data_IF_272711922394
#
_entry.id   IF_272711922394
#
_cell.length_a   1.000
_cell.length_b   1.000
_cell.length_c   1.000
_cell.angle_alpha   90.00
_cell.angle_beta   90.00
_cell.angle_gamma   90.00
#
_symmetry.space_group_name_H-M   'P 1'
#
loop_
_entity.id
_entity.type
_entity.pdbx_description
1 polymer ?
#
# COMPACT_ATOMS: atom_id res chain seq x y z
N UNK A 1 -45.81 20.35 -6.93
CA UNK A 1 -47.05 19.67 -6.59
C UNK A 1 -46.57 18.42 -6.25
N UNK A 2 -46.89 18.16 -4.81
CA UNK A 2 -47.38 16.82 -4.29
C UNK A 2 -47.20 15.44 -5.18
N UNK A 3 -46.24 14.12 -3.67
CA UNK A 3 -46.52 14.25 -2.38
C UNK A 3 -45.28 13.01 -1.63
N UNK A 4 -44.86 13.62 -0.46
CA UNK A 4 -44.62 12.26 0.44
C UNK A 4 -44.84 11.67 0.58
N UNK A 5 -44.62 10.34 0.23
CA UNK A 5 -45.14 9.10 1.37
C UNK A 5 -44.03 8.66 2.02
N UNK A 6 -44.21 8.36 3.72
CA UNK A 6 -43.54 8.42 4.53
C UNK A 6 -43.54 6.19 4.53
N UNK A 7 -42.37 5.87 4.32
CA UNK A 7 -42.54 3.98 4.46
C UNK A 7 -41.20 3.62 5.32
N UNK A 8 -41.54 3.73 6.41
CA UNK A 8 -40.66 3.42 7.71
C UNK A 8 -39.76 2.22 7.55
N UNK A 9 -39.02 2.28 7.17
CA UNK A 9 -37.97 0.39 6.94
C UNK A 9 -36.72 0.93 7.43
N UNK A 10 -36.51 0.18 9.01
CA UNK A 10 -35.68 1.13 9.99
C UNK A 10 -34.57 -0.55 9.45
N UNK A 11 -33.44 0.30 9.17
CA UNK A 11 -32.43 -0.35 8.56
C UNK A 11 -31.51 -0.70 9.45
N UNK A 12 -31.74 -1.84 10.59
CA UNK A 12 -30.73 -2.19 11.60
C UNK A 12 -29.38 -1.85 10.96
N UNK A 13 -28.68 -1.23 10.86
CA UNK A 13 -27.23 -1.38 10.71
C UNK A 13 -26.66 -2.95 11.64
N UNK A 14 -26.76 -3.89 11.80
CA UNK A 14 -26.47 -4.80 12.62
C UNK A 14 -24.65 -4.73 12.44
N UNK A 15 -24.14 -4.02 13.29
CA UNK A 15 -22.57 -3.93 13.73
C UNK A 15 -21.88 -5.53 14.79
N UNK A 16 -22.14 -5.85 13.77
CA UNK A 16 -21.15 -7.39 14.62
C UNK A 16 -19.49 -7.84 13.71
N UNK A 17 -18.66 -7.82 14.13
CA UNK A 17 -17.90 -8.11 15.63
C UNK A 17 -16.74 -7.58 15.63
N UNK A 18 -16.53 -6.56 16.51
CA UNK A 18 -15.32 -6.17 16.84
C UNK A 18 -15.52 -5.81 18.02
N UNK A 19 -14.71 -6.10 19.08
CA UNK A 19 -14.51 -5.74 20.50
C UNK A 19 -13.31 -5.09 20.73
N UNK A 20 -13.94 -3.41 20.14
CA UNK A 20 -12.82 -2.35 20.77
C UNK A 20 -12.95 -1.87 22.04
N UNK A 21 -11.76 -2.39 22.72
CA UNK A 21 -11.45 -2.59 24.15
C UNK A 21 -10.87 -0.49 24.72
N UNK A 22 -11.59 -0.08 25.00
CA UNK A 22 -11.60 1.52 25.17
C UNK A 22 -10.45 1.57 26.29
N UNK A 23 -9.42 1.98 25.67
CA UNK A 23 -8.74 2.99 27.18
C UNK A 23 -8.76 3.84 27.60
N UNK A 24 -9.13 4.54 28.73
CA UNK A 24 -9.33 6.44 28.27
C UNK A 24 -7.81 6.88 28.59
N UNK A 25 -7.32 7.36 27.34
CA UNK A 25 -6.33 8.50 27.66
C UNK A 25 -6.51 10.03 26.86
N UNK A 26 -5.78 11.03 27.83
CA UNK A 26 -6.11 12.15 27.78
C UNK A 26 -5.22 12.71 26.22
N UNK A 27 -6.18 12.92 25.41
CA UNK A 27 -5.77 13.91 23.98
C UNK A 27 -4.79 15.31 24.53
N UNK A 28 -3.48 15.27 24.12
CA UNK A 28 -2.76 16.71 23.75
C UNK A 28 -3.36 16.89 22.19
N UNK A 29 -3.75 18.07 22.49
CA UNK A 29 -4.23 18.48 20.62
C UNK A 29 -2.83 19.03 20.25
N UNK A 30 -2.76 18.50 18.76
CA UNK A 30 -1.60 18.93 17.53
C UNK A 30 -2.15 19.82 16.58
N UNK A 31 -1.85 20.86 17.29
CA UNK A 31 -2.46 22.29 15.72
C UNK A 31 -1.24 22.14 14.80
N UNK A 32 -1.24 21.64 13.33
CA UNK A 32 -0.49 21.35 12.21
C UNK A 32 -0.75 22.89 11.63
N UNK A 33 0.01 23.53 11.99
CA UNK A 33 0.83 24.84 11.34
C UNK A 33 1.22 24.65 9.90
N UNK A 34 0.70 24.94 8.79
CA UNK A 34 1.01 24.93 7.43
C UNK A 34 2.19 26.26 7.49
N UNK A 35 3.87 26.51 7.56
CA UNK A 35 4.67 27.62 6.74
C UNK A 35 4.66 27.03 5.78
N UNK A 36 4.42 28.16 4.83
CA UNK A 36 5.35 28.11 3.40
C UNK A 36 6.68 29.14 3.58
N UNK A 37 7.57 28.44 3.32
CA UNK A 37 8.84 28.81 3.22
C UNK A 37 9.21 29.24 1.81
N UNK A 38 9.63 31.04 1.92
CA UNK A 38 10.19 31.58 0.58
C UNK A 38 11.60 32.93 1.25
N UNK A 39 12.30 31.78 0.02
CA UNK A 39 13.45 32.75 -0.12
C UNK A 39 14.77 32.51 0.58
N UNK A 40 15.91 32.15 0.08
CA UNK A 40 17.34 31.62 0.50
C UNK A 40 17.96 33.06 0.91
N UNK A 41 19.47 32.87 1.22
CA UNK A 41 20.66 33.31 1.89
C UNK A 41 21.74 32.35 1.49
N UNK A 42 22.42 32.41 0.84
CA UNK A 42 23.45 31.82 0.26
C UNK A 42 24.62 31.88 1.70
N UNK A 43 25.06 31.03 2.51
CA UNK A 43 26.81 31.00 3.17
C UNK A 43 27.66 30.06 2.51
N UNK A 44 28.51 30.26 1.90
CA UNK A 44 29.49 29.33 1.67
C UNK A 44 30.56 28.94 2.70
N UNK A 45 30.34 27.55 3.05
CA UNK A 45 31.04 26.68 3.91
C UNK A 45 31.84 25.47 3.16
N UNK A 46 33.21 25.64 2.53
CA UNK A 46 34.15 24.76 2.64
C UNK A 46 34.49 23.70 3.31
N UNK A 47 33.77 22.90 3.18
CA UNK A 47 33.97 21.13 3.88
C UNK A 47 34.14 20.31 2.85
N UNK A 48 35.71 19.67 2.91
CA UNK A 48 36.24 18.66 2.32
C UNK A 48 35.92 17.42 2.55
N UNK A 49 34.76 16.80 2.07
CA UNK A 49 34.59 15.03 2.38
C UNK A 49 33.42 14.66 1.61
N UNK A 50 34.19 14.44 0.61
CA UNK A 50 33.50 13.64 -0.66
C UNK A 50 33.02 12.48 -0.23
N UNK A 51 31.69 12.24 -0.03
CA UNK A 51 30.58 11.66 0.70
C UNK A 51 31.22 9.79 -0.04
N UNK A 52 31.60 9.34 0.65
CA UNK A 52 31.79 7.85 0.71
C UNK A 52 30.83 7.17 -0.49
N UNK A 53 30.60 6.99 -1.43
CA UNK A 53 29.57 6.54 -2.33
C UNK A 53 29.53 5.37 -2.00
N UNK A 54 28.88 4.48 -0.74
CA UNK A 54 28.33 3.07 -0.66
C UNK A 54 27.64 2.35 -1.79
N UNK A 55 27.83 1.71 -2.57
CA UNK A 55 27.74 1.40 -3.88
C UNK A 55 25.78 1.00 -3.52
N UNK A 56 24.97 2.10 -4.27
CA UNK A 56 23.86 1.61 -3.84
C UNK A 56 23.42 -0.19 -4.06
N UNK A 57 22.77 -0.57 -3.08
CA UNK A 57 21.88 -1.75 -2.37
C UNK A 57 21.39 -2.02 -4.00
N UNK A 58 20.80 -3.20 -4.03
CA UNK A 58 20.82 -4.07 -5.23
C UNK A 58 19.40 -4.92 -5.17
N UNK A 59 18.70 -4.66 -5.91
CA UNK A 59 17.65 -5.80 -5.62
C UNK A 59 17.01 -6.16 -6.80
N UNK A 60 16.64 -7.76 -6.49
CA UNK A 60 16.23 -8.86 -8.07
C UNK A 60 15.16 -8.67 -8.22
N UNK A 61 14.82 -9.11 -9.01
CA UNK A 61 13.61 -9.75 -10.02
C UNK A 61 13.79 -9.89 -11.35
N UNK A 62 12.43 -11.11 -11.80
CA UNK A 62 13.14 -11.86 -12.93
C UNK A 62 12.76 -10.08 -13.92
N UNK A 63 13.31 -11.15 -15.17
CA UNK A 63 13.19 -10.22 -16.39
C UNK A 63 12.67 -10.96 -17.71
N UNK A 64 12.32 -10.56 -18.48
CA UNK A 64 10.91 -10.97 -19.34
C UNK A 64 9.59 -9.89 -18.93
N UNK A 65 8.24 -10.70 -19.64
CA UNK A 65 7.36 -10.30 -19.41
C UNK A 65 6.92 -9.97 -17.58
N UNK A 66 6.44 -9.15 -17.40
CA UNK A 66 6.39 -8.29 -16.11
C UNK A 66 4.81 -8.27 -15.34
N UNK A 67 4.78 -8.55 -13.75
CA UNK A 67 3.17 -8.35 -13.47
C UNK A 67 3.38 -6.66 -12.87
N UNK A 68 2.08 -6.39 -12.16
CA UNK A 68 1.84 -5.75 -10.71
C UNK A 68 2.57 -5.64 -9.76
N UNK A 69 2.85 -7.25 -9.21
CA UNK A 69 3.26 -7.29 -8.19
C UNK A 69 4.54 -7.30 -7.87
N UNK A 70 5.50 -7.61 -8.73
CA UNK A 70 6.76 -7.31 -8.86
C UNK A 70 7.15 -6.19 -8.83
N UNK A 71 6.78 -5.37 -10.10
CA UNK A 71 6.52 -3.54 -9.91
C UNK A 71 6.53 -2.76 -9.06
N UNK A 72 5.40 -3.59 -7.92
CA UNK A 72 4.56 -2.53 -7.03
C UNK A 72 6.38 -2.84 -5.85
N UNK A 73 6.29 -3.97 -5.68
CA UNK A 73 7.30 -4.75 -4.68
C UNK A 73 8.22 -4.13 -4.86
N UNK A 74 8.93 -3.43 -6.19
CA UNK A 74 10.61 -3.32 -6.55
C UNK A 74 10.77 -1.78 -5.67
N UNK A 75 9.40 -1.18 -6.28
CA UNK A 75 8.63 0.51 -6.09
C UNK A 75 9.30 0.27 -4.23
N UNK A 76 8.02 -0.26 -3.86
CA UNK A 76 7.55 0.00 -2.16
C UNK A 76 9.28 -0.28 -1.45
N UNK A 77 10.08 -1.34 -1.94
CA UNK A 77 11.16 -1.71 -1.30
C UNK A 77 12.06 -0.64 -1.19
N UNK A 78 12.18 -0.14 -2.31
CA UNK A 78 12.83 1.30 -2.46
C UNK A 78 13.05 2.96 -1.51
N UNK A 79 12.02 2.34 -0.79
CA UNK A 79 11.12 3.30 -0.10
C UNK A 79 11.51 3.38 1.19
N UNK A 80 12.38 2.36 1.44
CA UNK A 80 12.56 1.56 3.19
C UNK A 80 14.54 2.65 3.11
N UNK A 81 14.74 2.63 4.60
CA UNK A 81 15.60 3.51 4.86
C UNK A 81 16.97 2.28 4.09
N UNK A 82 16.83 0.39 4.81
CA UNK A 82 17.78 -0.21 3.82
C UNK A 82 18.27 -0.55 2.69
N UNK A 83 16.91 0.02 1.35
CA UNK A 83 17.23 -0.25 0.08
C UNK A 83 16.56 1.34 -0.11
N UNK A 84 16.90 2.35 -0.07
CA UNK A 84 16.41 3.28 -0.35
C UNK A 84 17.23 3.84 -1.60
N UNK A 85 16.90 4.12 -2.62
CA UNK A 85 16.96 4.38 -4.19
C UNK A 85 17.72 3.26 -4.60
N UNK A 86 17.41 1.81 -3.88
CA UNK A 86 18.40 0.95 -4.71
C UNK A 86 18.45 0.41 -6.10
N UNK A 87 19.35 -0.29 -6.89
CA UNK A 87 19.52 -0.68 -8.23
C UNK A 87 18.29 -1.48 -8.43
N UNK A 88 17.21 -1.95 -9.46
CA UNK A 88 16.50 -3.10 -10.20
C UNK A 88 17.90 -3.81 -10.84
N UNK A 89 18.22 -4.90 -10.68
CA UNK A 89 18.20 -6.15 -11.54
C UNK A 89 17.27 -7.23 -11.78
N UNK A 90 17.14 -7.09 -12.97
CA UNK A 90 16.35 -8.10 -14.14
C UNK A 90 17.20 -9.50 -14.48
N UNK A 91 16.49 -10.64 -13.75
CA UNK A 91 17.36 -11.31 -14.03
C UNK A 91 16.58 -13.19 -13.57
N UNK A 92 16.85 -14.30 -13.89
CA UNK A 92 16.22 -15.44 -13.68
C UNK A 92 17.61 -16.21 -13.23
N UNK A 93 18.75 -15.62 -13.62
CA UNK A 93 19.90 -16.51 -13.15
C UNK A 93 20.07 -16.35 -11.67
N UNK A 94 20.60 -18.01 -11.33
CA UNK A 94 20.52 -18.14 -9.68
C UNK A 94 22.22 -17.47 -8.88
N UNK A 95 23.25 -17.79 -10.25
CA UNK A 95 24.11 -16.90 -9.53
C UNK A 95 24.38 -15.27 -9.32
N UNK A 96 23.36 -14.76 -10.31
CA UNK A 96 23.75 -13.49 -10.30
C UNK A 96 22.49 -12.97 -8.99
N UNK A 97 21.25 -13.78 -8.65
CA UNK A 97 20.51 -13.73 -7.57
C UNK A 97 21.12 -13.49 -6.48
N UNK A 98 22.18 -14.87 -6.19
CA UNK A 98 22.60 -14.81 -5.05
C UNK A 98 23.77 -13.88 -4.35
N UNK A 99 23.81 -13.04 -5.24
CA UNK A 99 25.00 -12.06 -5.03
C UNK A 99 24.08 -10.59 -4.53
N UNK A 100 22.67 -10.79 -4.84
CA UNK A 100 22.01 -9.51 -4.96
C UNK A 100 21.74 -9.38 -3.20
N UNK A 101 21.08 -7.92 -2.84
CA UNK A 101 21.02 -7.80 -1.46
C UNK A 101 19.61 -8.02 -0.97
N UNK A 102 18.57 -7.93 -2.06
CA UNK A 102 17.12 -8.44 -1.81
C UNK A 102 16.82 -9.33 -3.35
N UNK A 103 15.70 -9.93 -3.26
CA UNK A 103 15.74 -10.94 -4.08
C UNK A 103 13.66 -10.93 -4.09
N UNK A 104 13.02 -10.58 -5.27
CA UNK A 104 11.69 -10.37 -5.31
C UNK A 104 10.90 -11.25 -6.47
N UNK A 105 10.01 -11.81 -6.51
CA UNK A 105 9.59 -12.78 -7.10
C UNK A 105 10.12 -13.51 -8.34
N UNK A 106 11.26 -14.20 -8.08
CA UNK A 106 12.50 -14.83 -8.40
C UNK A 106 13.05 -15.63 -7.46
N UNK A 107 13.51 -16.74 -7.67
CA UNK A 107 14.50 -17.57 -6.90
C UNK A 107 13.58 -18.91 -6.11
N UNK A 108 12.53 -18.85 -6.12
CA UNK A 108 11.22 -19.91 -5.11
C UNK A 108 11.71 -19.80 -3.95
N UNK A 109 11.74 -18.90 -3.15
CA UNK A 109 11.81 -18.47 -1.81
C UNK A 109 11.65 -17.31 -0.97
N UNK A 110 10.61 -17.77 0.03
CA UNK A 110 10.72 -16.31 1.24
C UNK A 110 11.05 -16.76 2.29
N UNK A 111 12.14 -16.04 2.35
CA UNK A 111 12.94 -15.49 3.64
C UNK A 111 12.89 -14.55 3.97
N UNK A 112 12.17 -14.03 4.92
CA UNK A 112 12.64 -12.38 5.62
C UNK A 112 13.82 -11.88 6.09
N UNK A 113 14.43 -12.92 6.42
CA UNK A 113 15.70 -12.64 7.17
C UNK A 113 16.95 -12.38 6.28
N UNK A 114 16.48 -13.13 4.54
CA UNK A 114 17.42 -12.49 3.79
C UNK A 114 16.88 -12.11 2.65
N UNK A 115 16.02 -10.84 2.99
CA UNK A 115 14.97 -10.52 1.80
C UNK A 115 14.91 -11.07 0.67
N UNK A 116 14.24 -12.17 1.03
CA UNK A 116 13.62 -12.64 -0.21
C UNK A 116 12.35 -13.18 -0.26
N UNK A 117 11.51 -12.65 -0.88
CA UNK A 117 9.85 -11.98 -1.06
C UNK A 117 9.44 -12.92 -2.40
N UNK A 118 9.96 -14.58 -2.77
CA UNK A 118 8.80 -14.90 -3.95
C UNK A 118 7.97 -15.73 -3.07
N UNK A 119 6.33 -16.21 -3.89
CA UNK A 119 5.90 -16.57 -3.80
C UNK A 119 5.35 -17.94 -4.60
N UNK A 120 6.22 -18.52 -5.67
CA UNK A 120 6.16 -19.30 -6.45
C UNK A 120 6.24 -20.52 -5.64
N UNK A 121 7.09 -20.69 -4.54
CA UNK A 121 7.15 -21.84 -4.18
C UNK A 121 5.75 -22.92 -4.39
N UNK A 122 6.24 -24.17 -4.21
CA UNK A 122 4.93 -25.26 -4.50
C UNK A 122 4.46 -25.17 -2.56
N UNK A 123 2.84 -24.99 -2.38
CA UNK A 123 2.35 -24.99 -1.02
C UNK A 123 2.72 -23.90 0.00
N UNK A 124 2.67 -23.09 -0.68
CA UNK A 124 2.94 -21.45 -0.95
C UNK A 124 1.44 -21.08 -0.36
N UNK A 125 1.04 -20.60 1.26
CA UNK A 125 0.18 -20.38 1.53
C UNK A 125 0.45 -19.23 2.53
N UNK A 126 1.18 -18.09 2.15
CA UNK A 126 1.09 -16.93 3.54
C UNK A 126 0.01 -16.12 3.19
N UNK A 127 -0.41 -15.59 4.44
CA UNK A 127 -1.56 -14.37 4.12
C UNK A 127 -0.91 -13.35 4.65
N UNK A 128 -1.64 -12.31 4.74
CA UNK A 128 -1.12 -11.42 5.59
C UNK A 128 -1.43 -11.07 6.74
N UNK A 129 -2.23 -11.98 7.06
CA UNK A 129 -2.63 -12.15 8.76
C UNK A 129 -4.18 -11.18 8.87
N UNK A 130 -4.39 -10.34 10.59
CA UNK A 130 -5.07 -9.63 10.55
C UNK A 130 -6.30 -10.40 10.51
N UNK A 131 -6.79 -10.73 9.84
CA UNK A 131 -8.18 -11.48 9.55
C UNK A 131 -8.31 -11.43 8.15
N UNK A 132 -7.49 -11.52 7.21
CA UNK A 132 -6.84 -11.21 5.70
C UNK A 132 -6.80 -12.84 5.09
N UNK A 133 -7.26 -13.56 4.46
CA UNK A 133 -7.38 -15.11 4.11
C UNK A 133 -6.35 -15.13 2.59
N UNK A 134 -6.45 -14.02 2.01
CA UNK A 134 -5.67 -13.74 0.38
C UNK A 134 -4.61 -14.42 0.60
N UNK A 135 -3.78 -14.77 -0.26
CA UNK A 135 -2.59 -15.67 -0.15
C UNK A 135 -1.47 -14.61 -1.09
N UNK A 136 -0.65 -14.02 -0.20
CA UNK A 136 0.04 -13.03 -0.69
C UNK A 136 0.74 -13.05 -2.41
N UNK A 137 1.10 -12.19 -3.11
CA UNK A 137 2.18 -11.52 -3.88
C UNK A 137 3.28 -11.58 -3.49
N UNK A 138 4.53 -10.93 -4.36
CA UNK A 138 5.78 -10.25 -3.77
C UNK A 138 5.44 -9.36 -3.51
N UNK A 139 4.57 -7.98 -3.83
CA UNK A 139 3.95 -7.00 -3.63
C UNK A 139 4.08 -6.78 -2.05
N UNK A 140 2.89 -8.23 -1.98
CA UNK A 140 1.99 -8.29 -0.65
C UNK A 140 3.16 -8.85 0.70
N UNK A 141 4.26 -9.46 0.01
CA UNK A 141 5.17 -9.81 0.94
C UNK A 141 6.21 -8.88 1.71
N UNK A 142 6.36 -7.71 0.00
CA UNK A 142 7.30 -6.65 0.57
C UNK A 142 6.15 -5.36 1.76
N UNK A 143 4.84 -5.52 1.53
CA UNK A 143 3.86 -4.31 1.99
C UNK A 143 3.89 -5.16 3.61
N UNK A 144 3.80 -6.40 3.48
CA UNK A 144 3.98 -7.25 4.77
C UNK A 144 5.08 -6.96 5.69
N UNK A 145 6.42 -6.79 5.36
CA UNK A 145 7.37 -6.54 5.97
C UNK A 145 7.80 -4.87 5.91
N UNK A 146 7.57 -4.02 5.28
CA UNK A 146 8.02 -2.95 4.96
C UNK A 146 6.76 -1.56 5.20
N UNK A 147 5.44 -2.06 5.06
CA UNK A 147 4.38 -1.06 4.51
C UNK A 147 4.39 -0.26 5.59
N UNK A 148 4.85 -0.67 7.04
CA UNK A 148 4.43 0.03 8.07
C UNK A 148 5.98 1.12 8.36
N UNK A 149 6.97 0.93 7.51
CA UNK A 149 8.07 1.58 7.60
C UNK A 149 7.30 2.94 6.63
N UNK A 150 7.12 2.43 5.48
CA UNK A 150 6.53 3.41 4.79
C UNK A 150 5.57 4.30 4.63
N UNK A 151 4.50 4.20 5.73
CA UNK A 151 3.57 4.96 6.43
C UNK A 151 3.91 5.88 7.09
N UNK A 152 4.95 4.98 8.28
CA UNK A 152 5.10 5.73 9.36
C UNK A 152 6.10 7.28 8.55
N UNK A 153 7.03 7.20 7.56
CA UNK A 153 7.89 8.31 7.02
C UNK A 153 6.96 9.23 6.46
N UNK A 154 5.63 8.70 5.74
CA UNK A 154 4.72 9.30 5.12
C UNK A 154 4.04 10.29 6.35
N UNK A 155 3.58 9.75 7.63
CA UNK A 155 2.91 10.63 8.67
C UNK A 155 4.07 11.04 9.73
N UNK A 156 5.26 10.63 9.55
CA UNK A 156 6.57 11.64 10.09
C UNK A 156 6.18 10.89 11.51
N UNK A 157 6.13 9.92 12.07
CA UNK A 157 5.94 9.06 13.48
C UNK A 157 6.83 7.86 13.32
N UNK A 158 6.92 7.53 14.84
CA UNK A 158 7.34 5.91 14.81
C UNK A 158 6.61 5.29 14.15
N UNK A 159 7.23 3.76 13.56
CA UNK A 159 6.65 2.72 13.20
C UNK A 159 5.57 2.22 14.10
N UNK A 160 5.61 1.69 15.69
CA UNK A 160 4.74 1.78 16.39
C UNK A 160 3.61 2.77 16.73
N UNK A 161 3.94 3.91 16.12
CA UNK A 161 2.60 4.82 16.35
C UNK A 161 0.99 3.90 16.05
N UNK A 162 0.64 3.95 16.59
CA UNK A 162 -1.22 3.44 16.62
C UNK A 162 -1.63 3.37 15.07
N UNK A 163 -1.54 5.39 14.56
CA UNK A 163 -2.40 5.56 13.63
C UNK A 163 -1.17 4.72 12.45
N UNK A 164 -0.30 4.11 12.53
CA UNK A 164 0.56 3.32 11.50
C UNK A 164 -0.17 2.25 11.36
N UNK A 165 -0.17 1.41 11.95
CA UNK A 165 -1.02 0.06 12.35
C UNK A 165 -2.61 0.33 11.71
N UNK A 166 -3.31 1.76 11.97
CA UNK A 166 -4.52 1.88 11.57
C UNK A 166 -4.71 1.84 9.47
N UNK A 167 -3.36 2.57 8.74
CA UNK A 167 -3.14 2.71 7.96
C UNK A 167 -3.06 1.07 7.41
N UNK A 168 -2.13 0.62 7.99
CA UNK A 168 -1.52 -0.60 7.51
C UNK A 168 -2.31 -1.63 7.20
N UNK A 169 -3.24 -1.56 8.15
CA UNK A 169 -4.64 -2.60 7.56
C UNK A 169 -5.75 -1.38 6.47
N UNK A 170 -5.85 -0.54 6.39
CA UNK A 170 -6.68 0.28 5.78
C UNK A 170 -6.16 -0.24 4.41
N UNK A 171 -4.66 0.15 4.46
CA UNK A 171 -4.33 0.58 2.56
C UNK A 171 -4.06 -1.05 2.01
N UNK A 172 -3.74 -2.53 3.31
CA UNK A 172 -3.80 -3.24 2.91
C UNK A 172 -5.28 -3.73 2.47
N UNK A 173 -6.39 -3.83 2.78
CA UNK A 173 -8.04 -3.77 2.30
C UNK A 173 -8.21 -3.35 1.23
N UNK A 174 -8.00 -1.92 1.05
CA UNK A 174 -8.23 -0.84 -0.04
C UNK A 174 -7.87 -0.94 -1.27
N UNK A 175 -5.97 -1.59 -1.19
CA UNK A 175 -5.39 -1.69 -2.31
C UNK A 175 -4.44 -2.91 -2.77
N UNK A 176 -3.99 -3.10 -1.37
CA UNK A 176 -2.66 -4.16 -1.57
C UNK A 176 -3.77 -5.51 -1.58
N UNK A 177 -4.46 -6.22 -0.88
CA UNK A 177 -5.47 -7.34 -1.13
C UNK A 177 -5.76 -7.57 -2.44
N UNK A 178 -6.13 -6.82 -3.19
CA UNK A 178 -6.36 -6.93 -5.31
C UNK A 178 -5.54 -6.85 -5.50
N UNK A 179 -4.06 -6.76 -5.68
CA UNK A 179 -2.74 -6.73 -6.20
C UNK A 179 -2.56 -8.46 -5.96
N UNK A 180 -2.68 -8.72 -4.61
CA UNK A 180 -2.19 -10.04 -4.29
C UNK A 180 -3.48 -11.38 -4.36
N UNK A 181 -4.49 -11.02 -4.55
CA UNK A 181 -5.36 -11.90 -5.45
C UNK A 181 -5.53 -11.74 -7.02
N UNK A 182 -5.58 -10.76 -8.00
CA UNK A 182 -4.97 -11.04 -9.18
C UNK A 182 -3.83 -11.30 -9.32
N UNK A 183 -2.68 -11.23 -8.84
CA UNK A 183 -1.72 -12.21 -9.22
C UNK A 183 -1.57 -13.92 -8.84
N UNK A 184 -2.34 -14.31 -7.74
CA UNK A 184 -2.63 -15.39 -7.24
C UNK A 184 -3.94 -15.89 -7.97
N UNK A 185 -4.40 -15.36 -9.30
CA UNK A 185 -5.69 -16.00 -10.00
C UNK A 185 -6.56 -16.15 -8.98
N UNK A 186 -6.87 -14.99 -7.64
CA UNK A 186 -8.47 -15.56 -7.04
C UNK A 186 -9.14 -14.69 -7.64
N UNK A 187 -10.53 -15.11 -7.85
CA UNK A 187 -11.45 -14.53 -8.03
C UNK A 187 -12.06 -13.64 -6.83
N UNK A 188 -12.88 -12.18 -7.56
CA UNK A 188 -13.37 -11.33 -6.57
C UNK A 188 -14.37 -11.94 -5.75
N UNK A 189 -15.14 -13.18 -6.35
CA UNK A 189 -16.59 -13.71 -5.89
C UNK A 189 -16.53 -15.07 -6.05
N UNK A 190 -16.99 -16.40 -4.95
CA UNK A 190 -16.70 -17.52 -5.71
C UNK A 190 -18.27 -17.54 -6.21
N UNK A 191 -18.21 -18.12 -7.75
CA UNK A 191 -18.93 -18.54 -8.45
C UNK A 191 -18.17 -18.96 -9.51
N UNK A 192 -19.48 -19.72 -9.94
CA UNK A 192 -19.25 -20.47 -11.37
C UNK A 192 -19.69 -19.66 -12.36
N UNK A 193 -20.28 -18.61 -12.20
CA UNK A 193 -20.81 -17.80 -14.09
C UNK A 193 -19.90 -17.17 -14.26
N UNK A 194 -19.82 -17.10 -15.41
CA UNK A 194 -19.03 -16.21 -16.52
C UNK A 194 -19.44 -14.61 -16.07
N UNK A 195 -18.47 -13.40 -15.90
CA UNK A 195 -18.62 -12.01 -15.73
C UNK A 195 -19.45 -11.31 -16.60
N UNK A 196 -20.31 -10.85 -16.03
CA UNK A 196 -21.03 -10.32 -17.35
C UNK A 196 -20.77 -9.36 -18.11
N UNK A 197 -19.29 -8.51 -17.85
CA UNK A 197 -18.66 -8.24 -18.88
C UNK A 197 -16.69 -8.21 -17.89
N UNK A 198 -15.95 -7.87 -18.81
CA UNK A 198 -14.63 -8.41 -18.64
C UNK A 198 -14.05 -6.91 -17.95
N UNK A 199 -13.71 -6.45 -17.11
CA UNK A 199 -12.95 -4.91 -16.93
C UNK A 199 -11.37 -4.87 -16.87
N UNK A 200 -10.86 -4.89 -17.43
CA UNK A 200 -9.25 -4.51 -17.86
C UNK A 200 -8.50 -3.07 -17.47
N UNK A 201 -9.37 -2.19 -16.40
CA UNK A 201 -9.04 -1.00 -16.24
C UNK A 201 -8.21 -0.77 -14.51
N UNK A 202 -8.15 -2.01 -13.83
CA UNK A 202 -7.56 -1.84 -13.20
C UNK A 202 -5.99 -1.84 -13.32
N UNK A 203 -5.16 -1.79 -11.71
CA UNK A 203 -4.20 -1.39 -11.80
C UNK A 203 -3.01 -2.69 -12.79
N UNK A 204 -3.34 -3.45 -12.19
CA UNK A 204 -2.31 -4.92 -12.76
C UNK A 204 -2.34 -5.00 -14.05
N UNK A 205 -3.94 -4.58 -14.95
CA UNK A 205 -3.88 -4.72 -16.40
C UNK A 205 -3.38 -3.17 -16.84
N UNK A 206 -3.19 -2.20 -16.22
CA UNK A 206 -2.74 -0.93 -16.33
C UNK A 206 -0.82 -1.38 -16.75
N UNK A 207 -0.43 -2.09 -16.02
CA UNK A 207 1.21 -2.36 -15.74
C UNK A 207 1.42 -3.53 -17.07
N UNK A 208 0.33 -4.81 -16.96
CA UNK A 208 0.43 -5.34 -18.26
C UNK A 208 0.60 -4.59 -19.45
N UNK A 209 0.33 -3.57 -19.84
CA UNK A 209 -0.22 -2.47 -21.20
C UNK A 209 1.70 -1.88 -21.24
N UNK A 210 2.57 -2.06 -19.87
CA UNK A 210 3.85 -1.27 -20.65
C UNK A 210 4.54 -2.83 -21.02
N UNK A 211 4.44 -3.88 -20.54
CA UNK A 211 5.12 -5.24 -21.47
C UNK A 211 5.35 -4.71 -23.13
N UNK A 212 6.40 -5.32 -23.59
CA UNK A 212 6.63 -5.29 -24.68
C UNK A 212 5.63 -6.18 -25.54
N UNK A 213 5.17 -5.84 -26.66
CA UNK A 213 4.31 -6.12 -27.63
C UNK A 213 5.36 -7.22 -27.99
N UNK A 214 4.34 -8.37 -28.69
CA UNK A 214 4.80 -9.83 -29.04
C UNK A 214 5.52 -9.21 -31.25
N UNK A 215 4.94 -8.54 -31.53
CA UNK A 215 5.23 -7.62 -32.79
C UNK A 215 6.05 -6.15 -32.67
N UNK A 216 6.56 -5.79 -31.18
CA UNK A 216 7.26 -4.93 -31.33
C UNK A 216 8.76 -5.49 -31.83
N UNK A 217 9.26 -4.67 -32.38
CA UNK A 217 10.67 -4.62 -33.63
C UNK A 217 11.80 -5.05 -32.64
N UNK A 218 11.64 -4.37 -31.75
CA UNK A 218 12.41 -3.61 -30.71
C UNK A 218 12.55 -4.89 -29.08
N UNK A 219 12.83 -6.00 -28.94
CA UNK A 219 12.71 -6.66 -27.92
C UNK A 219 13.96 -6.64 -27.14
N UNK A 220 15.03 -5.89 -27.06
CA UNK A 220 16.29 -5.51 -26.12
C UNK A 220 15.23 -5.52 -24.80
N UNK A 221 16.66 -5.87 -23.78
CA UNK A 221 16.78 -5.77 -22.37
C UNK A 221 17.19 -4.78 -22.05
N UNK A 222 17.05 -4.01 -22.64
CA UNK A 222 17.30 -2.07 -22.31
C UNK A 222 15.66 -1.96 -22.15
N UNK A 223 15.01 -1.65 -23.71
CA UNK A 223 13.62 -1.40 -23.70
C UNK A 223 12.63 -2.37 -22.75
N UNK A 224 12.92 -3.76 -22.76
CA UNK A 224 12.04 -4.17 -21.37
C UNK A 224 12.20 -3.51 -20.31
N UNK A 225 13.16 -3.18 -19.69
CA UNK A 225 13.90 -2.31 -18.49
C UNK A 225 13.14 -1.06 -18.52
N UNK A 226 13.17 -0.48 -19.45
CA UNK A 226 12.45 1.13 -19.34
C UNK A 226 11.23 1.11 -19.48
N UNK A 227 10.56 -0.03 -20.16
CA UNK A 227 9.04 0.09 -19.74
C UNK A 227 8.55 -0.48 -18.46
N UNK A 228 9.39 -1.52 -17.52
CA UNK A 228 9.76 -2.00 -16.25
C UNK A 228 9.74 -0.40 -15.44
N UNK A 229 10.66 0.31 -15.51
CA UNK A 229 10.43 1.26 -14.77
C UNK A 229 9.27 2.29 -14.91
N UNK A 230 8.85 2.32 -16.06
CA UNK A 230 7.40 3.02 -16.37
C UNK A 230 6.24 1.93 -15.40
N UNK A 231 6.73 0.94 -15.43
CA UNK A 231 5.69 0.19 -14.14
C UNK A 231 5.79 0.06 -12.86
N UNK A 232 6.87 0.38 -12.58
CA UNK A 232 7.01 0.53 -11.51
C UNK A 232 6.42 1.96 -10.77
N UNK A 233 6.51 3.06 -12.14
CA UNK A 233 6.09 4.80 -11.59
C UNK A 233 5.23 4.17 -11.55
N UNK A 234 4.19 4.00 -12.53
CA UNK A 234 2.87 4.02 -12.30
C UNK A 234 2.30 2.89 -11.29
N UNK A 235 2.56 2.27 -10.91
CA UNK A 235 1.83 1.34 -9.31
C UNK A 235 2.59 2.13 -8.26
N UNK A 236 4.01 2.44 -8.11
CA UNK A 236 4.47 3.20 -6.68
C UNK A 236 3.49 4.77 -6.58
N UNK A 237 3.05 5.33 -7.64
CA UNK A 237 2.44 6.65 -7.36
C UNK A 237 0.81 6.34 -7.21
N UNK A 238 0.28 5.11 -7.43
CA UNK A 238 -1.06 4.99 -6.95
C UNK A 238 -1.01 4.39 -5.61
N UNK A 239 -0.31 3.47 -5.74
CA UNK A 239 0.35 2.58 -3.94
C UNK A 239 0.58 4.75 -3.18
N UNK A 240 0.92 5.23 -3.48
CA UNK A 240 1.38 6.70 -2.53
C UNK A 240 0.23 7.34 -2.71
N UNK A 241 -0.42 7.39 -3.42
CA UNK A 241 -1.57 8.46 -3.58
C UNK A 241 -2.87 7.29 -2.66
N UNK A 242 -2.89 6.39 -2.13
CA UNK A 242 -3.61 5.44 -1.44
C UNK A 242 -3.19 5.84 -0.20
N UNK A 243 -1.99 5.56 0.02
CA UNK A 243 -1.38 5.67 1.97
C UNK A 243 -1.76 7.53 1.78
N UNK A 244 -1.52 8.09 1.18
CA UNK A 244 -1.47 9.61 1.46
C UNK A 244 -3.06 10.35 1.66
N UNK A 245 -3.69 9.30 0.49
CA UNK A 245 -5.57 9.43 0.77
C UNK A 245 -5.76 9.34 2.85
N UNK A 246 -5.38 7.39 2.67
CA UNK A 246 -5.71 7.14 4.05
C UNK A 246 -5.26 8.12 5.19
N UNK A 247 -3.96 8.84 5.01
CA UNK A 247 -3.30 9.64 5.97
C UNK A 247 -4.00 11.42 6.16
N UNK A 248 -4.22 11.79 4.87
CA UNK A 248 -4.86 12.97 4.67
C UNK A 248 -5.99 13.35 4.95
N UNK A 249 -6.42 12.28 4.50
CA UNK A 249 -8.46 12.20 4.59
C UNK A 249 -9.35 11.52 5.25
N UNK A 250 -8.59 10.21 5.49
CA UNK A 250 -9.22 9.49 6.27
C UNK A 250 -9.14 8.94 7.76
N UNK A 251 -7.58 9.01 7.82
CA UNK A 251 -7.08 8.90 9.79
C UNK A 251 -7.96 10.68 10.17
N UNK A 252 -8.00 11.64 9.74
CA UNK A 252 -8.89 13.02 10.42
C UNK A 252 -10.28 12.54 10.37
N UNK A 253 -10.72 11.65 9.44
CA UNK A 253 -11.96 11.82 9.37
C UNK A 253 -12.39 11.32 10.58
N UNK A 254 -11.73 9.23 10.14
CA UNK A 254 -11.65 8.32 12.17
C UNK A 254 -11.61 9.37 12.94
N UNK A 255 -10.98 10.17 13.00
CA UNK A 255 -10.50 10.40 14.35
C UNK A 255 -12.17 11.63 15.17
N UNK A 256 -12.80 12.57 14.14
CA UNK A 256 -13.89 13.24 13.97
C UNK A 256 -15.35 11.62 14.80
N UNK A 257 -15.25 10.55 13.80
CA UNK A 257 -16.28 9.68 14.03
C UNK A 257 -16.33 9.10 15.58
N UNK A 258 -14.57 8.84 15.32
CA UNK A 258 -14.47 8.49 17.45
C UNK A 258 -15.16 9.24 18.26
N UNK A 259 -15.22 10.35 17.96
CA UNK A 259 -14.95 11.88 19.06
C UNK A 259 -16.56 11.94 19.03
N UNK A 260 -17.17 12.20 17.75
CA UNK A 260 -18.64 11.94 17.59
C UNK A 260 -19.39 10.65 18.58
N UNK A 261 -18.68 9.43 18.64
CA UNK A 261 -19.45 7.97 19.24
C UNK A 261 -18.64 8.22 20.47
N UNK A 262 -17.77 8.76 20.80
CA UNK A 262 -17.79 8.92 22.18
C UNK A 262 -18.62 9.76 23.17
N UNK A 263 -18.82 11.01 22.14
CA UNK A 263 -20.07 11.85 22.97
C UNK A 263 -21.18 11.67 22.72
N UNK A 264 -22.05 10.62 22.26
CA UNK A 264 -23.12 10.51 21.89
C UNK A 264 -24.23 10.15 22.86
N UNK A 265 -23.75 9.95 24.45
CA UNK A 265 -24.96 10.38 25.00
C UNK A 265 -24.65 11.43 25.23
N UNK A 266 -24.46 12.09 25.07
CA UNK A 266 -24.15 13.47 25.41
C UNK A 266 -25.66 14.46 24.47
N UNK A 267 -25.60 13.82 23.24
CA UNK A 267 -26.84 13.79 22.50
C UNK A 267 -28.22 13.42 22.57
N UNK A 268 -27.75 12.03 23.03
CA UNK A 268 -29.31 11.39 23.18
C UNK A 268 -28.80 10.61 24.25
N UNK A 269 -29.79 10.27 25.17
CA UNK A 269 -29.31 9.33 26.73
C UNK A 269 -29.06 7.65 25.83
N UNK A 270 -30.04 7.40 25.06
CA UNK A 270 -29.70 5.58 24.21
C UNK A 270 -28.52 5.90 23.66
N UNK A 271 -27.88 6.83 23.12
CA UNK A 271 -26.61 6.48 22.32
C UNK A 271 -26.74 6.15 20.88
N UNK A 272 -28.22 5.48 20.51
CA UNK A 272 -28.39 5.20 19.16
C UNK A 272 -28.44 6.62 17.95
N UNK A 273 -27.89 7.81 18.69
CA UNK A 273 -28.45 8.91 17.74
C UNK A 273 -26.87 10.00 18.19
N UNK A 274 -26.35 9.96 16.97
CA UNK A 274 -25.10 10.43 16.62
C UNK A 274 -25.21 11.84 15.79
N UNK A 275 -24.42 12.63 16.46
CA UNK A 275 -24.37 14.11 15.73
C UNK A 275 -23.36 14.56 15.76
N UNK A 276 -22.97 14.71 14.01
CA UNK A 276 -21.67 15.22 13.60
C UNK A 276 -21.53 16.92 13.89
N UNK A 277 -20.43 17.28 14.55
CA UNK A 277 -20.60 18.66 14.54
C UNK A 277 -19.68 19.34 13.35
N UNK A 278 -19.29 18.66 12.54
CA UNK A 278 -18.51 19.29 11.59
C UNK A 278 -18.92 18.00 10.38
N UNK A 279 -19.02 18.45 9.13
CA UNK A 279 -18.68 17.23 8.27
C UNK A 279 -17.19 16.45 8.17
N UNK A 280 -17.73 15.12 7.79
CA UNK A 280 -16.20 14.82 7.40
C UNK A 280 -16.85 13.41 6.42
N UNK A 281 -16.32 13.51 5.69
CA UNK A 281 -16.25 11.92 4.77
C UNK A 281 -16.36 10.63 5.27
N UNK A 282 -17.58 10.36 4.76
CA UNK A 282 -17.49 8.87 5.68
C UNK A 282 -17.48 8.13 4.83
N UNK A 283 -16.26 7.16 4.52
CA UNK A 283 -15.85 6.11 3.68
C UNK A 283 -15.49 4.76 4.28
#
# INVERSE_FOLDING_TARGET
MMWVTTSTTTKTLLFNKFNFHFSKYKQKHFTLQLRLMSNAKTARVSDSSSPSHASLKRVGTHNGSFHCDEALGCFMIRLTRNFFNAQIVRTRDPQVLEGLDAVLDVGGVYDPSRDRYDHHQKGFEEVFGHGFSTKLSSAGLVYKHFGKEIIANELKVDEEHQNVHYIYLAVYRSFMEAIDAVDNGINQYDTDQPPKYVNNTHLSSRVGRFNLDWTDPDQSSEKENEAFHRAMALAGSEFLDSVRFHVNSWLPAKSIVMETIAARQTVDPSGEILVLKRFCPVS
#
